data_IF_404476731025
#
_entry.id   IF_404476731025
#
_cell.length_a   1.000
_cell.length_b   1.000
_cell.length_c   1.000
_cell.angle_alpha   90.00
_cell.angle_beta   90.00
_cell.angle_gamma   90.00
#
_symmetry.space_group_name_H-M   'P 1'
#
loop_
_entity.id
_entity.type
_entity.pdbx_description
1 polymer ?
#
# COMPACT_ATOMS: atom_id res chain seq x y z
N UNK A 1 4.63 3.73 19.18
CA UNK A 1 6.06 2.81 18.50
C UNK A 1 5.82 0.96 17.75
N UNK A 2 5.58 1.40 16.95
CA UNK A 2 5.32 -0.29 15.98
C UNK A 2 6.25 -0.97 17.20
N UNK A 3 5.47 -1.84 17.67
CA UNK A 3 6.08 -3.50 18.68
C UNK A 3 4.97 -4.60 17.80
N UNK A 4 6.09 -5.57 17.54
CA UNK A 4 5.78 -7.05 16.86
C UNK A 4 4.77 -7.82 17.53
N UNK A 5 4.60 -7.46 19.29
CA UNK A 5 3.77 -7.93 19.92
C UNK A 5 2.72 -7.07 19.69
N UNK A 6 2.27 -5.93 19.40
CA UNK A 6 0.85 -5.44 19.44
C UNK A 6 0.16 -4.91 17.77
N UNK A 7 1.29 -5.65 17.39
CA UNK A 7 0.80 -6.32 15.42
C UNK A 7 0.18 -7.90 15.78
N UNK A 8 1.28 -8.57 15.96
CA UNK A 8 1.16 -9.87 15.69
C UNK A 8 -0.22 -10.58 17.10
N UNK A 9 -1.31 -9.71 17.01
CA UNK A 9 -2.18 -10.69 18.31
C UNK A 9 -3.08 -11.67 17.94
N UNK A 10 -3.63 -12.25 18.56
CA UNK A 10 -5.05 -13.42 18.63
C UNK A 10 -5.94 -12.73 17.30
N UNK A 11 -6.58 -11.75 18.10
CA UNK A 11 -7.25 -10.73 17.36
C UNK A 11 -7.44 -9.92 16.13
N UNK A 12 -6.17 -9.54 15.52
CA UNK A 12 -5.55 -8.96 14.85
C UNK A 12 -5.11 -9.82 13.50
N UNK A 13 -5.20 -11.51 14.20
CA UNK A 13 -4.70 -12.55 12.92
C UNK A 13 -6.85 -12.93 12.68
N UNK A 14 -7.39 -12.74 13.86
CA UNK A 14 -8.51 -13.54 12.97
C UNK A 14 -9.34 -12.11 12.51
N UNK A 15 -9.35 -11.08 12.81
CA UNK A 15 -9.43 -10.21 11.81
C UNK A 15 -9.01 -9.94 10.10
N UNK A 16 -7.48 -10.75 10.45
CA UNK A 16 -6.81 -10.64 9.08
C UNK A 16 -7.64 -12.07 8.05
N UNK A 17 -7.85 -13.46 9.00
CA UNK A 17 -8.74 -14.28 8.58
C UNK A 17 -9.81 -14.09 8.09
N UNK A 18 -10.68 -13.75 8.63
CA UNK A 18 -12.04 -12.94 8.00
C UNK A 18 -11.98 -12.41 6.48
N UNK A 19 -11.36 -11.47 6.82
CA UNK A 19 -11.09 -10.25 5.83
C UNK A 19 -10.47 -11.50 4.56
N UNK A 20 -9.08 -12.50 4.78
CA UNK A 20 -8.72 -13.57 3.55
C UNK A 20 -10.10 -13.82 2.78
N UNK A 21 -10.78 -14.71 4.21
CA UNK A 21 -12.25 -15.39 3.49
C UNK A 21 -12.69 -15.20 2.51
N UNK A 22 -12.92 -13.55 2.67
CA UNK A 22 -13.94 -13.10 1.99
C UNK A 22 -13.47 -12.67 0.54
N UNK A 23 -12.16 -12.21 0.66
CA UNK A 23 -11.66 -11.91 -0.95
C UNK A 23 -11.14 -13.19 -1.35
N UNK A 24 -11.14 -14.19 -0.68
CA UNK A 24 -10.71 -15.39 -1.18
C UNK A 24 -12.07 -16.42 -1.55
N UNK A 25 -13.01 -16.10 -1.48
CA UNK A 25 -14.35 -17.35 -1.18
C UNK A 25 -14.63 -17.71 -2.59
N UNK A 26 -14.16 -17.32 -3.97
CA UNK A 26 -14.54 -17.62 -4.81
C UNK A 26 -13.00 -18.55 -5.86
N UNK A 27 -12.13 -18.39 -5.19
CA UNK A 27 -11.04 -19.18 -5.67
C UNK A 27 -11.44 -20.62 -5.83
N UNK A 28 -10.62 -21.18 -6.67
CA UNK A 28 -11.02 -22.54 -7.67
C UNK A 28 -10.21 -23.67 -5.94
N UNK A 29 -11.27 -24.80 -6.68
CA UNK A 29 -11.09 -25.82 -5.45
C UNK A 29 -9.27 -26.00 -4.79
N UNK A 30 -8.95 -26.23 -6.08
CA UNK A 30 -6.85 -26.95 -5.51
C UNK A 30 -6.25 -25.07 -4.99
N UNK A 31 -6.80 -24.11 -4.57
CA UNK A 31 -6.59 -22.99 -4.07
C UNK A 31 -5.70 -23.59 -2.79
N UNK A 32 -4.61 -22.89 -1.96
CA UNK A 32 -4.57 -22.90 -0.87
C UNK A 32 -5.22 -22.58 0.33
N UNK A 33 -6.04 -21.42 0.26
CA UNK A 33 -7.13 -20.94 0.97
C UNK A 33 -7.79 -22.00 1.84
N UNK A 34 -8.32 -23.43 0.97
CA UNK A 34 -8.97 -24.39 1.18
C UNK A 34 -8.64 -25.21 2.63
N UNK A 35 -7.17 -25.23 2.19
CA UNK A 35 -5.91 -26.21 2.84
C UNK A 35 -6.13 -25.18 4.52
N UNK A 36 -5.73 -23.61 3.99
CA UNK A 36 -6.15 -23.11 5.26
C UNK A 36 -7.18 -22.84 6.15
N UNK A 37 -8.39 -22.80 5.67
CA UNK A 37 -9.62 -22.91 6.54
C UNK A 37 -9.82 -24.28 7.01
N UNK A 38 -9.66 -25.37 6.16
CA UNK A 38 -10.07 -26.25 6.51
C UNK A 38 -8.95 -26.78 8.09
N UNK A 39 -8.03 -26.49 8.06
CA UNK A 39 -6.57 -26.46 8.83
C UNK A 39 -6.80 -25.50 9.96
N UNK A 40 -7.41 -24.44 10.44
CA UNK A 40 -7.59 -23.44 10.71
C UNK A 40 -7.28 -23.34 11.96
N UNK A 41 -7.84 -24.17 12.73
CA UNK A 41 -7.50 -24.56 14.12
C UNK A 41 -5.79 -24.56 14.70
N UNK A 42 -5.06 -25.65 13.76
CA UNK A 42 -3.50 -26.00 14.16
C UNK A 42 -3.27 -24.76 13.62
N UNK A 43 -3.05 -24.28 12.38
CA UNK A 43 -2.52 -23.06 11.89
C UNK A 43 -2.56 -21.90 12.22
N UNK A 44 -3.63 -21.85 13.32
CA UNK A 44 -3.54 -20.63 13.93
C UNK A 44 -2.71 -20.25 14.56
N UNK A 45 -2.44 -21.25 15.77
CA UNK A 45 -1.81 -21.26 16.82
C UNK A 45 -0.37 -21.39 16.52
N UNK A 46 0.41 -21.99 15.45
CA UNK A 46 1.28 -22.38 14.58
C UNK A 46 1.84 -20.79 14.43
N UNK A 47 0.87 -20.37 13.57
CA UNK A 47 1.54 -19.05 12.53
C UNK A 47 1.84 -17.75 13.45
N UNK A 48 0.81 -17.84 14.89
CA UNK A 48 1.03 -16.92 16.11
C UNK A 48 2.36 -17.23 17.15
N UNK A 49 2.41 -18.53 16.97
CA UNK A 49 4.23 -18.60 17.71
C UNK A 49 5.09 -18.54 16.79
N UNK A 50 5.26 -18.26 15.82
CA UNK A 50 6.06 -18.32 14.59
C UNK A 50 6.19 -16.88 14.43
N UNK A 51 5.34 -16.02 14.62
CA UNK A 51 5.02 -14.97 14.55
C UNK A 51 6.15 -13.68 15.98
N UNK A 52 5.40 -14.22 17.01
CA UNK A 52 5.60 -13.97 18.44
C UNK A 52 7.04 -14.72 18.18
N UNK A 53 7.49 -15.47 18.13
CA UNK A 53 9.14 -15.76 18.10
C UNK A 53 10.06 -15.46 16.99
N UNK A 54 9.09 -14.29 16.28
CA UNK A 54 9.97 -13.66 15.43
C UNK A 54 10.94 -14.02 14.06
N UNK A 55 10.46 -15.52 14.20
CA UNK A 55 10.90 -16.40 12.75
C UNK A 55 10.30 -16.62 11.92
N UNK A 56 9.44 -15.75 11.54
CA UNK A 56 8.27 -15.83 10.58
C UNK A 56 9.07 -15.44 8.88
N UNK A 57 9.23 -16.12 7.62
CA UNK A 57 9.45 -15.53 6.35
C UNK A 57 8.54 -15.93 5.43
N UNK A 58 8.37 -14.83 4.35
CA UNK A 58 7.54 -14.89 3.52
C UNK A 58 7.96 -16.19 2.06
N UNK A 59 7.12 -16.94 1.85
CA UNK A 59 7.41 -18.12 0.63
C UNK A 59 7.33 -17.23 -0.39
N UNK A 60 7.89 -17.24 -1.79
CA UNK A 60 7.83 -16.97 -2.94
C UNK A 60 6.54 -16.97 -3.71
N UNK A 61 6.10 -15.99 -4.13
CA UNK A 61 5.16 -15.85 -4.71
C UNK A 61 4.82 -16.80 -6.05
N UNK A 62 3.54 -17.44 -5.97
CA UNK A 62 3.06 -18.43 -7.02
C UNK A 62 2.25 -17.44 -8.16
N UNK A 63 2.72 -17.93 -9.71
CA UNK A 63 2.42 -17.48 -11.00
C UNK A 63 1.23 -18.12 -10.82
N UNK A 64 0.18 -17.33 -11.30
CA UNK A 64 -1.17 -17.98 -11.53
C UNK A 64 -1.52 -17.18 -12.76
N UNK A 65 -1.78 -18.26 -13.63
CA UNK A 65 -2.05 -17.52 -15.41
C UNK A 65 -3.50 -17.37 -15.16
N UNK A 66 -4.11 -16.01 -15.42
CA UNK A 66 -5.34 -15.91 -15.92
C UNK A 66 -5.95 -16.59 -17.14
N UNK A 67 -7.05 -16.45 -17.52
CA UNK A 67 -8.05 -16.76 -18.57
C UNK A 67 -7.80 -15.79 -20.21
N UNK A 68 -7.55 -14.68 -20.00
CA UNK A 68 -6.97 -13.90 -20.74
C UNK A 68 -5.55 -13.66 -21.17
N UNK A 69 -4.75 -14.38 -20.24
CA UNK A 69 -3.26 -14.78 -21.04
C UNK A 69 -2.36 -13.88 -20.09
N UNK A 70 -3.04 -13.08 -19.30
CA UNK A 70 -2.03 -12.50 -18.23
C UNK A 70 -1.78 -13.70 -16.93
N UNK A 71 -0.99 -13.34 -16.39
CA UNK A 71 -0.22 -13.39 -15.33
C UNK A 71 -0.20 -12.96 -14.05
N UNK A 72 -0.48 -13.48 -12.95
CA UNK A 72 -0.92 -12.57 -11.43
C UNK A 72 0.05 -13.25 -10.84
N UNK A 73 0.89 -12.38 -9.73
CA UNK A 73 1.96 -12.84 -8.36
C UNK A 73 0.72 -12.92 -7.44
N UNK A 74 0.45 -14.35 -6.80
CA UNK A 74 -0.06 -14.47 -5.89
C UNK A 74 0.93 -14.95 -4.83
N UNK A 75 0.33 -13.86 -3.06
CA UNK A 75 0.99 -14.47 -1.89
C UNK A 75 0.14 -16.00 -1.32
N UNK A 76 1.16 -16.77 -0.55
CA UNK A 76 0.33 -17.65 -0.24
C UNK A 76 -0.74 -17.36 1.15
N UNK A 77 -2.04 -18.12 1.27
CA UNK A 77 -2.58 -17.90 1.78
C UNK A 77 -2.09 -17.50 3.72
N UNK A 78 -1.24 -18.02 4.32
CA UNK A 78 -0.52 -17.47 5.44
C UNK A 78 0.69 -16.22 4.97
N UNK A 79 0.82 -16.11 4.03
CA UNK A 79 1.65 -14.86 4.00
C UNK A 79 0.55 -13.46 3.56
N UNK A 80 -0.68 -13.37 2.58
CA UNK A 80 -1.29 -13.15 2.89
C UNK A 80 -2.15 -12.41 4.44
N UNK A 81 -2.50 -13.10 5.23
CA UNK A 81 -2.89 -12.88 6.39
C UNK A 81 -1.51 -12.05 7.34
N UNK A 82 -0.56 -12.27 7.52
CA UNK A 82 0.41 -11.49 7.73
C UNK A 82 0.92 -10.21 7.65
N UNK A 83 0.93 -10.02 5.60
CA UNK A 83 0.34 -8.75 5.12
C UNK A 83 -0.49 -8.10 5.27
N UNK A 84 -1.78 -8.91 5.81
CA UNK A 84 -2.85 -8.07 6.36
C UNK A 84 -2.93 -7.29 7.84
N UNK A 85 -2.38 -7.83 8.45
CA UNK A 85 -1.98 -7.95 9.95
C UNK A 85 -1.03 -6.65 9.78
N UNK A 86 0.13 -6.69 9.28
CA UNK A 86 1.38 -5.59 8.91
C UNK A 86 0.26 -4.51 8.22
N UNK A 87 -0.66 -4.50 7.36
CA UNK A 87 -1.20 -3.49 6.87
C UNK A 87 -2.73 -2.40 7.25
N UNK A 88 -3.08 -3.01 8.94
CA UNK A 88 -3.32 -2.62 9.46
C UNK A 88 -2.71 -1.90 10.90
N UNK A 89 -2.04 -2.18 11.01
CA UNK A 89 -0.71 -1.83 11.80
C UNK A 89 0.22 -0.26 11.48
N UNK A 90 0.65 -0.88 10.26
CA UNK A 90 1.22 0.38 9.82
C UNK A 90 0.85 1.73 9.50
N UNK A 91 -0.33 2.16 8.89
CA UNK A 91 -0.80 3.52 8.97
C UNK A 91 -0.39 4.40 9.99
N UNK A 92 -0.34 3.95 11.43
CA UNK A 92 -0.54 4.37 12.49
C UNK A 92 0.88 4.97 12.32
N UNK A 93 1.95 4.15 11.95
CA UNK A 93 3.43 4.36 12.15
C UNK A 93 4.45 5.28 11.36
N UNK A 94 3.08 5.05 9.84
CA UNK A 94 4.28 5.27 9.05
C UNK A 94 3.51 7.14 8.79
N UNK A 95 2.51 7.62 9.73
CA UNK A 95 2.28 9.01 9.38
C UNK A 95 1.73 9.30 8.29
N UNK A 96 1.11 8.56 7.16
CA UNK A 96 0.56 8.88 6.30
C UNK A 96 0.00 9.87 5.56
N UNK A 97 0.20 10.73 4.44
CA UNK A 97 -0.24 12.19 4.24
C UNK A 97 -2.19 12.03 4.00
N UNK A 98 -2.43 13.00 4.81
CA UNK A 98 -3.86 13.21 4.63
C UNK A 98 -4.25 13.30 3.16
N UNK A 99 -3.47 14.11 2.28
CA UNK A 99 -3.83 14.25 1.18
C UNK A 99 -4.09 12.99 0.14
N UNK A 100 -3.48 12.01 0.97
CA UNK A 100 -3.79 10.41 -0.03
C UNK A 100 -5.28 9.89 0.86
N UNK A 101 -5.89 10.16 -0.20
CA UNK A 101 -7.02 9.87 0.10
C UNK A 101 -7.67 8.11 0.17
N UNK A 102 -7.63 7.62 -0.43
CA UNK A 102 -7.70 5.83 -0.59
C UNK A 102 -7.43 5.88 0.39
N UNK A 103 -6.59 6.12 1.40
CA UNK A 103 -6.19 5.22 2.78
C UNK A 103 -7.29 5.54 3.80
N UNK A 104 -8.03 4.17 4.55
CA UNK A 104 -8.87 4.10 5.63
C UNK A 104 -8.67 5.28 6.55
N UNK A 105 -10.00 6.25 6.46
CA UNK A 105 -10.04 7.44 7.78
C UNK A 105 -9.43 8.62 6.59
N UNK A 106 -9.29 8.75 5.21
CA UNK A 106 -8.84 10.00 4.78
C UNK A 106 -9.53 10.43 4.05
N UNK A 107 -11.22 10.13 4.36
CA UNK A 107 -11.96 10.50 3.82
C UNK A 107 -12.45 9.66 1.87
N UNK A 108 -11.66 8.92 1.38
CA UNK A 108 -12.17 8.04 0.33
C UNK A 108 -12.50 8.74 -1.15
N UNK A 109 -13.02 8.09 -1.86
CA UNK A 109 -12.90 8.71 -3.25
C UNK A 109 -14.13 9.96 -3.49
N UNK A 110 -15.52 9.74 -2.30
CA UNK A 110 -16.18 10.89 -2.17
C UNK A 110 -16.05 11.87 -1.55
N UNK A 111 -15.50 11.70 -0.61
CA UNK A 111 -14.45 12.95 0.05
C UNK A 111 -14.13 13.93 -0.49
N UNK A 112 -12.80 13.07 -2.22
CA UNK A 112 -11.57 13.28 -2.64
C UNK A 112 -12.79 14.40 -3.76
N UNK A 113 -13.77 13.59 -4.13
CA UNK A 113 -14.71 14.69 -5.46
C UNK A 113 -15.22 15.62 -4.85
N UNK A 114 -15.60 15.62 -3.81
CA UNK A 114 -16.47 16.98 -3.32
C UNK A 114 -15.49 18.10 -2.84
N UNK A 115 -14.36 17.59 -2.31
CA UNK A 115 -13.46 18.90 -1.77
C UNK A 115 -12.83 19.66 -3.13
N UNK A 116 -12.40 18.47 -4.37
CA UNK A 116 -12.22 18.98 -5.50
C UNK A 116 -13.52 19.92 -6.30
N UNK A 117 -14.94 19.25 -5.85
CA UNK A 117 -15.81 20.77 -6.36
C UNK A 117 -15.94 21.76 -5.67
N UNK A 118 -15.54 21.61 -4.31
CA UNK A 118 -15.69 22.83 -3.23
C UNK A 118 -14.45 23.77 -3.54
N UNK A 119 -13.52 23.60 -4.15
CA UNK A 119 -11.95 23.94 -4.45
C UNK A 119 -12.57 24.87 -5.91
N UNK A 120 -13.32 24.35 -6.80
CA UNK A 120 -13.54 24.80 -8.31
C UNK A 120 -13.51 26.16 -8.40
N UNK A 121 -14.24 27.11 -7.74
CA UNK A 121 -14.50 28.58 -7.93
C UNK A 121 -13.09 29.08 -7.59
N UNK A 122 -12.58 28.49 -7.21
CA UNK A 122 -10.97 29.65 -6.19
C UNK A 122 -9.92 29.16 -7.52
N UNK A 123 -10.19 28.37 -8.26
CA UNK A 123 -8.82 27.83 -9.57
C UNK A 123 -9.34 27.65 -10.72
N UNK A 124 -8.39 28.16 -12.01
CA UNK A 124 -8.47 28.36 -13.17
C UNK A 124 -8.49 27.17 -13.77
N UNK A 125 -7.45 26.59 -13.21
CA UNK A 125 -6.57 25.45 -13.93
C UNK A 125 -6.45 23.76 -12.83
N UNK A 126 -7.30 22.81 -13.63
CA UNK A 126 -7.63 22.09 -13.37
C UNK A 126 -6.10 21.04 -14.64
N UNK A 127 -5.31 19.96 -13.36
CA UNK A 127 -4.60 18.92 -14.12
C UNK A 127 -4.38 18.03 -13.21
N UNK A 128 -4.82 16.27 -13.83
CA UNK A 128 -4.53 14.75 -13.90
C UNK A 128 -3.52 14.84 -13.86
N UNK A 129 -2.36 13.95 -12.71
CA UNK A 129 -2.03 13.19 -13.47
C UNK A 129 -1.85 11.73 -12.86
N UNK A 130 -1.47 10.80 -13.78
CA UNK A 130 -1.33 9.59 -13.08
C UNK A 130 0.18 9.37 -13.45
N UNK A 131 0.81 8.46 -12.25
CA UNK A 131 2.20 7.63 -12.63
C UNK A 131 1.62 6.06 -13.46
N UNK A 132 2.04 6.00 -14.93
CA UNK A 132 2.54 5.14 -15.91
C UNK A 132 3.13 3.95 -14.75
N UNK A 133 2.55 2.39 -14.82
CA UNK A 133 2.70 1.48 -14.20
C UNK A 133 3.73 1.40 -12.34
N UNK A 134 2.71 2.66 -11.50
CA UNK A 134 3.32 2.75 -10.26
C UNK A 134 3.63 1.56 -9.73
N UNK A 135 2.81 0.59 -9.59
CA UNK A 135 3.89 -0.16 -8.63
C UNK A 135 4.51 -1.30 -9.27
N UNK A 136 4.47 -1.25 -10.30
CA UNK A 136 5.77 -1.75 -10.90
C UNK A 136 7.01 -1.46 -10.80
N UNK A 137 7.01 0.51 -10.60
CA UNK A 137 8.03 0.98 -11.16
C UNK A 137 8.91 1.76 -9.93
N UNK A 138 8.19 1.52 -8.42
CA UNK A 138 8.98 1.63 -7.52
C UNK A 138 10.00 1.28 -7.01
N UNK A 139 10.87 2.26 -6.75
CA UNK A 139 12.73 1.80 -6.12
C UNK A 139 12.86 1.64 -5.23
N UNK A 140 13.55 -0.30 -5.27
CA UNK A 140 13.90 -0.27 -3.36
C UNK A 140 14.88 0.38 -2.82
N UNK A 141 15.63 0.94 -3.35
CA UNK A 141 16.28 2.24 -2.54
C UNK A 141 15.98 3.17 -1.85
N UNK A 142 15.30 3.59 -2.98
CA UNK A 142 14.25 4.89 -2.13
C UNK A 142 13.15 4.70 -1.17
N UNK A 143 12.20 3.62 -1.19
CA UNK A 143 11.44 2.94 -0.67
C UNK A 143 11.81 2.29 0.75
N UNK A 144 12.95 1.50 0.53
CA UNK A 144 13.71 0.99 2.15
C UNK A 144 14.55 2.25 2.74
N UNK A 145 14.68 3.31 2.03
CA UNK A 145 15.53 4.60 3.14
C UNK A 145 14.16 5.49 3.84
N UNK A 146 13.18 5.10 2.62
CA UNK A 146 11.98 5.85 3.55
C UNK A 146 11.69 5.24 4.56
N UNK A 147 11.26 3.96 4.09
CA UNK A 147 10.98 3.08 5.52
C UNK A 147 11.91 2.92 6.73
N UNK A 148 12.91 3.03 6.26
CA UNK A 148 14.14 2.88 7.70
C UNK A 148 13.66 4.34 8.61
N UNK A 149 13.78 5.39 8.01
CA UNK A 149 13.23 6.27 9.40
C UNK A 149 12.17 6.41 10.10
N UNK A 150 10.89 5.66 9.64
CA UNK A 150 9.82 5.40 10.27
C UNK A 150 9.85 4.21 11.22
N UNK A 151 10.67 3.00 10.69
CA UNK A 151 10.19 1.40 11.13
C UNK A 151 11.27 0.93 12.25
N UNK A 152 11.27 1.10 13.22
CA UNK A 152 12.24 0.77 14.53
C UNK A 152 12.68 -0.49 14.72
N UNK A 153 11.36 -1.34 14.82
CA UNK A 153 10.77 -2.67 14.97
C UNK A 153 11.77 -3.85 14.24
N UNK A 154 12.81 -4.37 14.62
CA UNK A 154 13.80 -5.40 13.69
C UNK A 154 12.68 -6.52 12.63
N UNK A 155 11.76 -6.92 13.43
CA UNK A 155 11.46 -8.01 13.00
C UNK A 155 10.16 -7.46 11.79
N UNK A 156 9.78 -6.23 11.90
CA UNK A 156 9.10 -5.85 11.23
C UNK A 156 9.38 -5.05 9.66
N UNK A 157 10.73 -4.60 10.10
CA UNK A 157 11.47 -3.98 9.08
C UNK A 157 11.66 -5.30 8.54
N UNK A 158 12.26 -6.52 9.74
CA UNK A 158 12.76 -7.85 7.87
C UNK A 158 11.83 -7.93 7.18
N UNK A 159 10.52 -8.07 7.95
CA UNK A 159 9.06 -8.32 6.78
C UNK A 159 9.00 -7.44 5.80
N UNK A 160 9.21 -6.41 5.97
CA UNK A 160 9.13 -5.50 5.03
C UNK A 160 10.53 -5.51 3.79
N UNK A 161 11.39 -5.81 4.60
CA UNK A 161 12.32 -5.76 3.35
C UNK A 161 12.00 -7.31 2.46
N UNK A 162 11.78 -8.49 3.09
CA UNK A 162 11.12 -9.46 2.08
C UNK A 162 10.09 -9.01 1.39
N UNK A 163 9.16 -8.79 1.93
CA UNK A 163 8.26 -8.13 0.88
C UNK A 163 8.46 -7.11 -0.20
N UNK A 164 9.60 -6.15 0.28
CA UNK A 164 9.87 -5.44 -1.20
C UNK A 164 10.86 -6.38 -2.01
N UNK A 165 11.71 -6.88 -1.14
CA UNK A 165 12.74 -7.50 -2.27
C UNK A 165 11.91 -9.08 -2.33
N UNK A 166 10.91 -9.53 -2.42
CA UNK A 166 10.14 -10.72 -3.03
C UNK A 166 10.50 -11.85 -4.08
N UNK A 167 10.69 -12.84 -4.15
CA UNK A 167 10.80 -14.06 -4.81
C UNK A 167 9.72 -14.43 -5.85
N UNK A 168 9.62 -14.53 -7.13
CA UNK A 168 8.87 -15.33 -7.44
C UNK A 168 8.99 -16.81 -7.98
N UNK A 169 8.15 -17.85 -7.84
CA UNK A 169 8.33 -19.48 -8.03
C UNK A 169 7.04 -19.49 -9.60
N UNK A 170 7.77 -20.13 -10.27
CA UNK A 170 7.01 -20.64 -11.97
C UNK A 170 7.42 -21.92 -12.39
N UNK A 171 6.89 -22.85 -11.65
CA UNK A 171 7.18 -24.07 -12.21
C UNK A 171 8.99 -24.94 -11.90
N UNK A 172 8.90 -24.51 -10.23
CA UNK A 172 9.98 -24.66 -9.84
C UNK A 172 11.64 -23.69 -10.32
N UNK A 173 11.44 -22.90 -11.13
CA UNK A 173 12.17 -21.58 -11.32
C UNK A 173 11.85 -20.46 -10.36
N UNK A 174 12.86 -19.96 -9.62
CA UNK A 174 13.07 -18.99 -8.93
C UNK A 174 13.68 -17.89 -9.64
N UNK A 175 12.59 -16.37 -9.90
CA UNK A 175 12.94 -15.07 -10.39
C UNK A 175 13.10 -14.00 -9.22
N UNK A 176 14.20 -13.10 -8.47
CA UNK A 176 14.35 -12.45 -7.85
C UNK A 176 13.72 -10.89 -8.60
N UNK A 177 13.10 -10.36 -8.14
CA UNK A 177 12.02 -9.12 -8.70
C UNK A 177 12.79 -8.17 -8.11
N UNK A 178 12.98 -6.88 -8.87
CA UNK A 178 14.44 -5.65 -8.55
C UNK A 178 13.72 -4.36 -8.32
N UNK A 179 12.46 -4.31 -8.72
CA UNK A 179 11.84 -3.14 -8.93
C UNK A 179 10.15 -3.39 -8.83
N UNK A 180 9.78 -2.18 -7.88
CA UNK A 180 8.12 -1.77 -7.90
C UNK A 180 7.66 -3.49 -6.42
N UNK A 181 6.06 -2.91 -6.44
CA UNK A 181 5.35 -3.96 -5.60
C UNK A 181 4.38 -4.69 -5.99
N UNK A 182 4.34 -5.76 -5.05
CA UNK A 182 3.20 -6.69 -5.70
C UNK A 182 1.56 -6.22 -5.94
N UNK A 183 1.17 -6.27 -7.08
CA UNK A 183 -0.20 -5.96 -6.81
C UNK A 183 -1.25 -6.91 -6.31
N UNK A 184 -2.41 -6.37 -5.94
CA UNK A 184 -3.45 -7.16 -5.39
C UNK A 184 -2.96 -7.66 -3.43
N UNK A 185 -2.06 -7.80 -2.89
CA UNK A 185 -1.68 -7.66 -1.85
C UNK A 185 -2.40 -6.80 -0.88
N UNK A 186 -2.91 -6.66 0.64
CA UNK A 186 -3.16 -5.64 1.63
C UNK A 186 -2.38 -4.53 1.92
N UNK A 187 -1.15 -5.14 1.64
CA UNK A 187 0.05 -4.43 2.22
C UNK A 187 0.33 -3.26 0.85
N UNK A 188 0.36 -3.27 -0.20
CA UNK A 188 0.51 -2.58 -1.45
C UNK A 188 0.16 -1.41 -1.40
N UNK A 189 -1.37 -0.80 -1.05
CA UNK A 189 -1.84 0.33 -1.21
C UNK A 189 -1.01 1.68 0.05
N UNK A 190 -1.06 0.71 0.86
CA UNK A 190 -0.44 1.66 1.73
C UNK A 190 1.11 1.88 1.84
N UNK A 191 2.04 0.83 1.38
CA UNK A 191 3.69 1.07 1.19
C UNK A 191 3.38 2.13 -0.23
N UNK A 192 2.46 2.19 -1.19
CA UNK A 192 2.51 2.87 -2.40
C UNK A 192 1.89 4.45 -1.85
N UNK A 193 1.09 4.29 -0.99
CA UNK A 193 1.05 6.29 -0.14
C UNK A 193 1.99 6.19 0.38
N UNK A 194 2.67 6.07 0.97
CA UNK A 194 4.17 5.89 1.85
C UNK A 194 5.17 6.44 0.80
N UNK A 195 5.23 5.68 -0.38
CA UNK A 195 6.50 6.15 -1.71
C UNK A 195 6.16 7.28 -1.54
N UNK A 196 4.99 8.20 -2.10
CA UNK A 196 4.73 9.34 -3.05
C UNK A 196 4.83 10.22 -1.56
N UNK A 197 4.90 10.24 -0.11
CA UNK A 197 4.43 11.07 0.69
C UNK A 197 4.99 12.59 0.56
N UNK A 198 6.53 12.57 -0.06
CA UNK A 198 7.21 13.23 0.03
C UNK A 198 6.79 14.60 -0.81
N UNK A 199 6.13 13.78 -2.31
CA UNK A 199 5.16 14.72 -3.60
C UNK A 199 4.18 15.48 -2.54
N UNK A 200 3.59 14.44 -1.49
CA UNK A 200 2.08 15.12 -1.03
C UNK A 200 2.52 16.31 -0.05
N UNK A 201 4.07 16.74 0.70
CA UNK A 201 4.12 17.26 1.65
C UNK A 201 4.49 18.66 0.51
N UNK A 202 5.32 17.99 -0.51
CA UNK A 202 5.55 19.71 -1.44
C UNK A 202 4.60 20.27 -2.05
N UNK A 203 3.35 19.30 -1.97
CA UNK A 203 2.11 19.77 -2.72
C UNK A 203 1.49 20.49 -1.76
N UNK A 204 1.33 19.80 -0.53
CA UNK A 204 0.68 20.77 0.37
C UNK A 204 1.42 22.12 0.93
N UNK A 205 2.65 22.54 0.67
CA UNK A 205 3.42 23.44 1.01
C UNK A 205 3.15 25.06 0.27
N UNK A 206 2.56 24.22 -0.92
CA UNK A 206 2.77 25.67 -2.07
C UNK A 206 0.99 26.32 -2.22
N UNK A 207 1.04 27.08 -1.34
CA UNK A 207 -0.25 27.64 -1.39
C UNK A 207 -0.97 28.07 -2.74
N UNK A 208 -0.16 27.66 -4.17
CA UNK A 208 -0.74 28.23 -5.24
C UNK A 208 -1.61 27.17 -6.07
N UNK A 209 -1.47 25.77 -5.39
CA UNK A 209 -2.19 24.82 -5.59
C UNK A 209 -2.95 24.24 -4.54
N UNK A 210 -4.21 23.87 -4.76
CA UNK A 210 -5.03 22.55 -4.27
C UNK A 210 -4.66 20.97 -5.05
N UNK A 211 -4.67 20.43 -3.86
CA UNK A 211 -3.80 19.05 -4.23
C UNK A 211 -4.69 18.24 -3.13
N UNK A 212 -5.21 17.09 -4.11
CA UNK A 212 -5.59 15.70 -3.73
C UNK A 212 -4.81 14.39 -4.51
N UNK A 213 -4.72 13.74 -3.79
CA UNK A 213 -4.14 12.28 -4.49
C UNK A 213 -5.04 11.16 -4.13
N UNK A 214 -5.55 9.84 -5.33
CA UNK A 214 -6.00 8.44 -4.71
C UNK A 214 -5.40 8.03 -5.60
N UNK A 215 -4.56 7.41 -4.53
CA UNK A 215 -3.63 6.21 -5.48
C UNK A 215 -2.20 6.65 -5.90
N UNK A 216 -1.98 6.29 -7.57
CA UNK A 216 -1.77 7.27 -8.21
C UNK A 216 -2.20 8.11 -8.58
N UNK A 217 -3.04 8.31 -8.95
CA UNK A 217 -4.05 9.68 -9.65
C UNK A 217 -3.57 11.38 -8.88
N UNK A 218 -2.77 11.89 -8.91
CA UNK A 218 -2.86 12.95 -8.15
C UNK A 218 -3.65 14.36 -9.30
N UNK A 219 -4.23 15.23 -8.20
CA UNK A 219 -5.42 16.09 -9.24
C UNK A 219 -4.72 17.42 -8.40
N UNK A 220 -3.82 17.89 -8.76
CA UNK A 220 -3.64 19.21 -8.61
C UNK A 220 -3.68 20.60 -8.74
N UNK A 221 -4.02 21.54 -8.71
CA UNK A 221 -5.16 22.57 -9.21
C UNK A 221 -4.26 24.16 -8.92
N UNK A 222 -4.22 24.83 -9.90
CA UNK A 222 -3.76 26.09 -9.71
C UNK A 222 -4.51 27.49 -9.24
N UNK A 223 -4.07 28.48 -8.56
CA UNK A 223 -4.96 29.10 -8.14
C UNK A 223 -5.19 30.44 -9.09
N UNK A 224 -5.94 31.31 -9.07
CA UNK A 224 -6.20 31.98 -9.77
C UNK A 224 -5.69 33.53 -9.32
N UNK A 225 -4.06 33.79 -10.27
CA UNK A 225 -3.53 34.54 -9.74
C UNK A 225 -4.19 35.97 -9.53
N UNK A 226 -4.69 36.62 -8.92
CA UNK A 226 -5.24 37.87 -8.97
C UNK A 226 -4.67 38.81 -9.36
N UNK A 227 -5.18 39.57 -10.70
CA UNK A 227 -4.47 40.79 -11.28
C UNK A 227 -4.26 41.39 -9.92
N UNK A 228 -2.48 41.66 -9.83
CA UNK A 228 -2.62 42.85 -8.87
C UNK A 228 -2.73 44.26 -9.70
N UNK A 229 -3.20 45.17 -9.52
CA UNK A 229 -3.15 46.47 -10.24
C UNK A 229 -1.76 47.32 -10.50
N UNK A 230 -1.22 46.85 -9.61
CA UNK A 230 -0.27 47.80 -9.42
C UNK A 230 1.80 47.35 -10.38
N UNK A 231 1.72 46.37 -10.93
CA UNK A 231 3.15 46.27 -11.72
C UNK A 231 2.56 46.86 -13.30
N UNK A 232 2.19 48.18 -13.42
CA UNK A 232 2.57 49.04 -14.29
C UNK A 232 4.03 49.00 -14.29
N UNK A 233 4.81 48.09 -15.37
CA UNK A 233 6.36 48.28 -15.65
C UNK A 233 6.40 49.66 -17.02
N UNK A 234 6.75 50.42 -16.33
CA UNK A 234 7.51 52.12 -17.09
C UNK A 234 8.48 51.07 -18.16
N UNK A 235 8.36 51.35 -19.11
CA UNK A 235 9.21 50.96 -20.61
C UNK A 235 10.69 51.26 -20.20
#
# INVERSE_FOLDING_TARGET
MLDAKHVFTETTLDTAYLWLCKQRRNFPVNADIWHLRFHWHTIRGELLQTLNKQDYTFMPLSVVAKADGESIHLWSSQDALVLKMLAMALPEALALSPLCTHIKGHGGLKATVSDLQAALPDYSYVMKTDVKGYYESIDYTILLKQLDKDITAPFIWRLLVQFVKRTVERGGTFKFIHCGISRGCPLSPIIAAYYLKGLDEQMAGDPRYFYRRYMDDGVPRRRKEGHCPSCSYAA
#
